data_IF_145283142619
#
_entry.id   IF_145283142619
#
_cell.length_a   1.000
_cell.length_b   1.000
_cell.length_c   1.000
_cell.angle_alpha   90.00
_cell.angle_beta   90.00
_cell.angle_gamma   90.00
#
_symmetry.space_group_name_H-M   'P 1'
#
loop_
_entity.id
_entity.type
_entity.pdbx_description
1 polymer ?
#
# COMPACT_ATOMS: atom_id res chain seq x y z
N UNK A 1 -15.49 -9.63 4.42
CA UNK A 1 -14.36 -9.84 5.71
C UNK A 1 -13.15 -8.29 5.57
N UNK A 2 -13.27 -7.38 6.60
CA UNK A 2 -13.21 -6.19 6.99
C UNK A 2 -11.92 -6.49 6.96
N UNK A 3 -10.33 -5.80 6.38
CA UNK A 3 -9.37 -5.68 6.79
C UNK A 3 -9.21 -5.18 8.33
N UNK A 4 -8.40 -5.49 9.23
CA UNK A 4 -8.06 -5.53 10.34
C UNK A 4 -7.18 -4.19 10.40
N UNK A 5 -7.52 -3.00 10.11
CA UNK A 5 -6.41 -1.69 10.33
C UNK A 5 -5.60 -2.35 11.44
N UNK A 6 -4.25 -2.21 10.97
CA UNK A 6 -2.81 -2.41 11.49
C UNK A 6 -3.23 -1.90 12.74
N UNK A 7 -2.49 -1.98 13.62
CA UNK A 7 -2.56 -1.59 14.99
C UNK A 7 -2.20 -0.26 15.36
N UNK A 8 -2.56 0.62 15.95
CA UNK A 8 -2.19 1.96 16.11
C UNK A 8 -0.66 1.85 16.71
N UNK A 9 0.77 1.12 16.31
CA UNK A 9 1.56 1.04 17.46
C UNK A 9 2.54 2.28 17.61
N UNK A 10 2.28 3.50 16.91
CA UNK A 10 2.32 4.81 17.07
C UNK A 10 1.98 5.14 18.48
N UNK A 11 2.97 5.11 19.30
CA UNK A 11 2.90 6.23 20.58
C UNK A 11 2.70 7.66 20.35
N UNK A 12 2.75 8.55 19.80
CA UNK A 12 2.40 9.57 19.44
C UNK A 12 1.25 10.16 19.04
N UNK A 13 1.03 11.11 19.79
CA UNK A 13 -0.95 11.79 19.33
C UNK A 13 -0.69 12.69 18.22
N UNK A 14 -1.27 11.70 17.22
CA UNK A 14 -1.17 12.47 15.61
C UNK A 14 -1.95 13.42 15.47
N UNK A 15 -3.13 14.13 16.25
CA UNK A 15 -3.97 14.40 16.34
C UNK A 15 -3.16 15.78 16.43
N UNK A 16 -2.90 15.97 17.83
CA UNK A 16 -1.59 17.26 18.24
C UNK A 16 -0.65 17.62 17.33
N UNK A 17 -0.13 16.54 16.88
CA UNK A 17 0.78 17.20 15.86
C UNK A 17 0.32 17.59 14.42
N UNK A 18 -1.05 17.28 13.91
CA UNK A 18 -1.28 17.78 12.90
C UNK A 18 -2.49 19.29 13.19
N UNK A 19 -2.65 19.64 14.42
CA UNK A 19 -2.99 20.72 14.60
C UNK A 19 -1.82 22.20 14.92
N UNK A 20 -0.47 21.13 14.99
CA UNK A 20 0.30 22.38 14.96
C UNK A 20 0.77 23.73 13.81
N UNK A 21 0.49 24.02 14.08
CA UNK A 21 1.01 25.64 12.99
C UNK A 21 2.53 25.86 12.95
N UNK A 22 3.52 25.51 12.03
CA UNK A 22 4.81 25.87 12.09
C UNK A 22 5.10 27.04 12.26
N UNK A 23 5.97 27.78 13.14
CA UNK A 23 6.63 29.30 13.35
C UNK A 23 7.75 29.19 12.52
N UNK A 24 7.87 30.58 12.68
CA UNK A 24 9.43 31.05 11.77
C UNK A 24 10.37 30.67 12.88
N UNK A 25 10.31 31.32 13.48
CA UNK A 25 11.60 31.13 14.65
C UNK A 25 11.84 29.52 14.93
N UNK A 26 10.65 28.43 14.85
CA UNK A 26 11.62 26.90 15.23
C UNK A 26 12.33 26.37 13.92
N UNK A 27 12.17 26.96 13.19
CA UNK A 27 13.78 26.85 12.31
C UNK A 27 14.88 27.28 12.33
N UNK A 28 15.64 28.15 13.23
CA UNK A 28 16.39 28.66 13.24
C UNK A 28 17.71 27.77 14.19
N UNK A 29 16.98 26.59 14.63
CA UNK A 29 18.34 26.00 14.80
C UNK A 29 18.38 24.90 13.91
N UNK A 30 17.53 24.68 12.58
CA UNK A 30 18.09 23.72 11.72
C UNK A 30 19.23 23.81 10.84
N UNK A 31 19.93 22.99 10.53
CA UNK A 31 21.29 23.41 9.56
C UNK A 31 20.99 23.77 8.59
N UNK A 32 22.18 24.61 7.58
CA UNK A 32 21.81 25.23 6.50
C UNK A 32 21.65 23.73 5.58
N UNK A 33 21.53 23.68 4.27
CA UNK A 33 21.28 22.45 2.99
C UNK A 33 22.47 22.79 2.25
N UNK A 34 23.63 22.39 2.82
CA UNK A 34 24.92 22.40 2.27
C UNK A 34 25.02 21.61 0.97
N UNK A 35 25.92 22.06 -0.22
CA UNK A 35 26.74 20.97 -1.77
C UNK A 35 26.58 19.67 -1.46
N UNK A 36 26.91 19.45 0.05
CA UNK A 36 27.36 18.28 0.83
C UNK A 36 26.52 17.39 1.48
N UNK A 37 25.92 17.84 1.77
CA UNK A 37 24.31 17.37 2.44
C UNK A 37 23.70 17.12 0.92
N UNK A 38 23.34 17.66 -0.10
CA UNK A 38 23.01 17.23 -1.22
C UNK A 38 23.21 16.26 -1.86
N UNK A 39 24.45 16.58 -2.20
CA UNK A 39 25.44 15.23 -2.91
C UNK A 39 25.37 13.90 -2.58
N UNK A 40 24.95 13.77 -0.99
CA UNK A 40 25.04 12.52 -0.70
C UNK A 40 23.82 11.68 -0.19
N UNK A 41 22.66 12.73 -0.69
CA UNK A 41 21.23 12.19 -0.83
C UNK A 41 20.62 11.27 -1.53
N UNK A 42 19.91 10.45 -1.05
CA UNK A 42 19.27 9.83 -2.08
C UNK A 42 17.96 9.61 -1.96
N UNK A 43 17.46 9.67 -3.54
CA UNK A 43 15.99 9.90 -3.95
C UNK A 43 15.77 8.30 -3.20
N UNK A 44 14.69 8.40 -2.03
CA UNK A 44 13.67 7.34 -1.88
C UNK A 44 12.72 7.96 -2.37
N UNK A 45 11.99 6.84 -3.68
CA UNK A 45 10.84 7.48 -4.03
C UNK A 45 9.79 6.65 -3.33
N UNK A 46 10.11 6.15 -2.69
CA UNK A 46 9.02 6.00 -1.23
C UNK A 46 8.16 4.78 -1.89
N UNK A 47 6.98 4.42 -0.95
CA UNK A 47 5.85 3.27 -1.70
C UNK A 47 6.20 2.07 -1.11
N UNK A 48 5.14 0.64 -1.50
CA UNK A 48 5.11 -0.24 -0.78
C UNK A 48 6.08 -1.06 -1.80
N UNK A 49 6.64 -1.82 -1.29
CA UNK A 49 7.75 -3.07 -1.57
C UNK A 49 7.35 -3.82 -2.60
N UNK A 50 7.65 -3.92 -3.73
CA UNK A 50 7.40 -4.40 -5.31
C UNK A 50 7.04 -6.18 -4.91
N UNK A 51 5.82 -6.63 -4.99
CA UNK A 51 5.41 -7.72 -4.90
C UNK A 51 6.49 -8.76 -5.59
N UNK A 52 6.71 -9.70 -5.23
CA UNK A 52 7.81 -10.73 -5.46
C UNK A 52 6.67 -11.40 -7.03
N UNK A 53 5.59 -11.76 -6.44
CA UNK A 53 4.39 -12.27 -7.81
C UNK A 53 3.06 -11.45 -7.61
N UNK A 54 3.60 -10.37 -8.52
CA UNK A 54 2.35 -9.58 -9.03
C UNK A 54 1.08 -10.10 -9.72
N UNK A 55 -0.02 -9.80 -9.21
CA UNK A 55 -1.15 -10.08 -10.46
C UNK A 55 -1.33 -9.57 -11.68
N UNK A 56 -1.13 -10.28 -12.42
CA UNK A 56 -1.38 -9.30 -13.61
C UNK A 56 -2.72 -9.56 -14.38
N UNK A 57 -2.85 -8.50 -14.67
CA UNK A 57 -4.55 -8.31 -15.41
C UNK A 57 -4.64 -9.00 -17.12
N UNK A 58 -5.25 -9.96 -17.29
CA UNK A 58 -4.83 -10.59 -18.56
C UNK A 58 -6.73 -10.47 -18.77
N UNK A 59 -7.15 -10.74 -20.22
CA UNK A 59 -8.46 -11.07 -20.39
C UNK A 59 -8.50 -12.54 -20.53
N UNK A 60 -9.40 -13.46 -19.52
CA UNK A 60 -9.54 -15.10 -20.25
C UNK A 60 -10.94 -15.29 -20.58
N UNK A 61 -11.08 -15.94 -21.12
CA UNK A 61 -12.34 -16.47 -21.81
C UNK A 61 -12.88 -17.82 -21.05
N UNK A 62 -13.58 -17.80 -20.17
CA UNK A 62 -14.74 -18.55 -19.10
C UNK A 62 -15.98 -18.90 -19.59
N UNK A 63 -16.50 -20.06 -20.01
CA UNK A 63 -18.35 -20.23 -19.58
C UNK A 63 -18.75 -19.47 -18.72
N UNK A 64 -20.11 -19.21 -19.29
CA UNK A 64 -21.00 -18.28 -18.44
C UNK A 64 -21.21 -18.50 -17.18
N UNK A 65 -21.59 -19.86 -17.29
CA UNK A 65 -21.78 -20.58 -16.17
C UNK A 65 -21.03 -21.19 -14.90
N UNK A 66 -19.88 -21.16 -15.43
CA UNK A 66 -18.47 -21.05 -14.50
C UNK A 66 -18.56 -19.46 -13.93
N UNK A 67 -18.40 -18.55 -14.25
CA UNK A 67 -18.78 -17.18 -13.55
C UNK A 67 -19.67 -17.00 -12.91
N UNK A 68 -21.34 -17.51 -13.48
CA UNK A 68 -21.85 -17.24 -12.54
C UNK A 68 -21.87 -18.42 -11.15
N UNK A 69 -21.33 -19.34 -11.35
CA UNK A 69 -21.09 -20.31 -10.25
C UNK A 69 -20.49 -19.45 -9.25
N UNK A 70 -18.99 -18.56 -9.88
CA UNK A 70 -18.03 -18.18 -8.82
C UNK A 70 -18.61 -16.72 -8.20
N UNK A 71 -19.67 -16.04 -8.94
CA UNK A 71 -20.16 -14.85 -8.41
C UNK A 71 -21.27 -15.02 -7.48
N UNK A 72 -21.95 -15.96 -7.41
CA UNK A 72 -23.10 -16.64 -6.51
C UNK A 72 -21.94 -16.63 -5.45
N UNK A 73 -21.13 -16.91 -5.21
CA UNK A 73 -19.92 -17.28 -3.69
C UNK A 73 -19.53 -15.73 -3.05
N UNK A 74 -20.23 -14.66 -3.44
CA UNK A 74 -19.92 -13.33 -2.96
C UNK A 74 -18.71 -12.97 -3.12
N UNK A 75 -18.77 -11.43 -1.98
CA UNK A 75 -17.38 -10.70 -2.93
C UNK A 75 -16.06 -11.52 -2.33
N UNK A 76 -15.14 -11.20 -3.46
CA UNK A 76 -13.81 -11.98 -3.98
C UNK A 76 -13.54 -13.20 -4.32
N UNK A 77 -15.03 -13.37 -5.02
CA UNK A 77 -14.87 -14.76 -5.88
C UNK A 77 -13.75 -14.63 -6.97
N UNK A 78 -13.24 -13.53 -7.52
CA UNK A 78 -11.92 -13.73 -8.18
C UNK A 78 -10.68 -14.39 -7.98
N UNK A 79 -10.90 -13.93 -6.59
CA UNK A 79 -9.50 -13.93 -5.54
C UNK A 79 -9.56 -15.51 -5.34
N UNK A 80 -11.18 -16.08 -5.02
CA UNK A 80 -10.96 -17.73 -4.98
C UNK A 80 -10.57 -18.84 -6.11
N UNK A 81 -11.27 -17.97 -7.60
CA UNK A 81 -10.95 -18.32 -8.57
C UNK A 81 -9.08 -18.57 -9.01
N UNK A 82 -8.55 -17.24 -8.40
CA UNK A 82 -7.61 -17.51 -8.99
C UNK A 82 -6.94 -18.56 -8.03
N UNK A 83 -6.53 -18.25 -6.34
CA UNK A 83 -6.27 -19.46 -5.75
C UNK A 83 -6.33 -20.77 -6.29
N UNK A 84 -7.82 -21.09 -6.96
CA UNK A 84 -7.91 -22.41 -7.12
C UNK A 84 -6.80 -23.17 -8.41
N UNK A 85 -6.66 -22.18 -9.55
CA UNK A 85 -5.80 -22.38 -10.44
C UNK A 85 -4.57 -22.56 -9.90
N UNK A 86 -4.00 -21.58 -9.29
CA UNK A 86 -2.75 -21.75 -8.90
C UNK A 86 -2.50 -23.19 -8.44
N UNK A 87 -3.50 -23.88 -7.63
CA UNK A 87 -3.28 -25.50 -6.93
C UNK A 87 -3.83 -26.14 -8.28
N UNK A 88 -3.89 -26.01 -9.34
CA UNK A 88 -3.82 -27.24 -10.30
C UNK A 88 -2.62 -27.55 -10.79
N UNK A 89 -2.35 -29.12 -10.53
CA UNK A 89 -0.84 -29.54 -11.10
C UNK A 89 -1.07 -30.80 -11.91
#
# INVERSE_FOLDING_TARGET
>A
MSKLASRRTLQSDLGKVDAHSIRPHEYKELPELTDEALSRAVVNKGGRPRSANPRKLISIRLPVDVIERWRATGPGWQTRIAERLTKVR
#
